data_IF_373717939419
#
_entry.id   IF_373717939419
#
_cell.length_a   1.000
_cell.length_b   1.000
_cell.length_c   1.000
_cell.angle_alpha   90.00
_cell.angle_beta   90.00
_cell.angle_gamma   90.00
#
_symmetry.space_group_name_H-M   'P 1'
#
loop_
_entity.id
_entity.type
_entity.pdbx_description
1 polymer ?
#
# COMPACT_ATOMS: atom_id res chain seq x y z
N UNK A 1 -8.99 -0.78 -30.55
CA UNK A 1 -8.83 -1.49 -31.79
C UNK A 1 -8.07 -0.95 -32.15
N UNK A 2 -6.97 -2.15 -32.74
CA UNK A 2 -5.92 -1.64 -33.33
C UNK A 2 -6.16 -2.07 -34.80
N UNK A 3 -5.33 -0.93 -36.07
CA UNK A 3 -5.08 -1.23 -37.29
C UNK A 3 -3.69 -1.35 -37.72
N UNK A 4 -3.30 -1.67 -38.47
CA UNK A 4 -1.84 -1.94 -38.95
C UNK A 4 -1.93 -1.75 -40.63
N UNK A 5 -1.57 -0.78 -41.12
CA UNK A 5 -0.97 -1.13 -42.23
C UNK A 5 -0.05 -0.20 -43.13
N UNK A 6 0.76 -0.79 -44.07
CA UNK A 6 2.21 -0.57 -44.54
C UNK A 6 1.83 0.41 -45.52
N UNK A 7 3.06 1.50 -45.11
CA UNK A 7 3.52 2.69 -45.87
C UNK A 7 4.41 2.11 -46.57
N UNK A 8 4.16 3.48 -48.04
CA UNK A 8 5.00 3.23 -49.59
C UNK A 8 6.49 3.34 -49.17
N UNK A 9 6.97 3.78 -47.91
CA UNK A 9 8.43 3.31 -47.53
C UNK A 9 8.82 2.02 -47.11
N UNK A 10 7.68 1.16 -46.96
CA UNK A 10 8.11 -0.17 -46.70
C UNK A 10 7.94 -0.58 -45.34
N UNK A 11 8.11 0.31 -44.64
CA UNK A 11 7.62 -0.10 -42.88
C UNK A 11 6.17 0.17 -42.87
N UNK A 12 5.91 -1.05 -41.54
CA UNK A 12 4.33 -0.69 -40.96
C UNK A 12 4.25 0.24 -40.03
N UNK A 13 3.09 0.97 -39.95
CA UNK A 13 2.69 1.30 -39.18
C UNK A 13 1.16 1.00 -38.37
N UNK A 14 1.44 1.04 -36.95
CA UNK A 14 0.52 0.72 -36.05
C UNK A 14 -0.70 1.68 -35.39
N UNK A 15 -1.74 1.68 -35.51
CA UNK A 15 -2.78 2.92 -35.28
C UNK A 15 -3.69 2.11 -34.08
N UNK A 16 -3.33 2.58 -32.98
CA UNK A 16 -4.20 2.33 -31.98
C UNK A 16 -5.57 3.07 -31.21
N UNK A 17 -7.06 2.74 -31.40
CA UNK A 17 -7.55 3.72 -31.13
C UNK A 17 -8.23 2.77 -30.05
N UNK A 18 -8.34 3.37 -28.95
CA UNK A 18 -8.82 3.18 -27.58
C UNK A 18 -9.76 4.15 -27.06
N UNK A 19 -11.26 3.51 -26.64
CA UNK A 19 -12.14 4.61 -26.71
C UNK A 19 -11.96 6.27 -25.69
N UNK A 20 -12.27 6.93 -26.09
CA UNK A 20 -12.08 8.24 -25.71
C UNK A 20 -10.62 8.83 -25.54
N UNK A 21 -9.63 8.61 -26.47
CA UNK A 21 -8.21 9.04 -26.46
C UNK A 21 -8.12 9.56 -27.89
N UNK A 22 -6.78 10.20 -28.03
CA UNK A 22 -6.58 10.34 -29.44
C UNK A 22 -5.87 8.98 -30.09
N UNK A 23 -5.79 8.79 -31.04
CA UNK A 23 -5.54 7.67 -31.78
C UNK A 23 -3.79 7.63 -31.86
N UNK A 24 -3.20 6.65 -31.16
CA UNK A 24 -1.83 6.79 -31.21
C UNK A 24 -1.57 5.66 -32.40
N UNK A 25 0.05 6.23 -32.58
CA UNK A 25 1.11 5.78 -33.74
C UNK A 25 1.92 5.06 -33.64
N UNK A 26 2.58 4.44 -34.04
CA UNK A 26 3.89 3.51 -34.15
C UNK A 26 4.35 3.21 -35.22
N UNK A 27 5.16 3.40 -35.79
CA UNK A 27 6.04 2.89 -37.32
C UNK A 27 7.16 2.20 -37.12
N UNK A 28 7.10 0.99 -37.56
CA UNK A 28 7.83 -0.21 -36.81
C UNK A 28 8.54 -1.16 -38.94
N UNK A 29 9.73 -1.62 -38.71
CA UNK A 29 10.18 -1.85 -40.29
C UNK A 29 9.37 -3.28 -40.34
N UNK A 30 8.89 -4.12 -39.03
CA UNK A 30 8.09 -5.24 -39.82
C UNK A 30 6.63 -5.69 -39.10
N UNK A 31 5.86 -6.09 -39.73
CA UNK A 31 4.51 -6.27 -39.70
C UNK A 31 4.36 -6.90 -37.97
N UNK A 32 5.26 -7.54 -37.39
CA UNK A 32 5.27 -8.80 -36.12
C UNK A 32 5.31 -7.63 -35.02
N UNK A 33 6.73 -7.05 -35.32
CA UNK A 33 6.80 -5.72 -34.21
C UNK A 33 5.73 -4.39 -34.16
N UNK A 34 4.88 -4.80 -35.28
CA UNK A 34 3.98 -3.11 -35.55
C UNK A 34 2.62 -3.75 -34.14
N UNK A 35 2.16 -5.22 -34.50
CA UNK A 35 1.43 -5.95 -34.07
C UNK A 35 2.04 -6.25 -32.35
N UNK A 36 3.23 -6.78 -31.93
CA UNK A 36 3.48 -6.57 -30.57
C UNK A 36 3.26 -5.52 -30.10
N UNK A 37 4.06 -4.13 -30.72
CA UNK A 37 3.56 -3.16 -29.44
C UNK A 37 2.12 -2.41 -29.74
N UNK A 38 0.96 -2.66 -30.65
CA UNK A 38 -0.28 -2.69 -30.73
C UNK A 38 -1.49 -3.49 -29.58
N UNK A 39 -0.64 -4.84 -29.28
CA UNK A 39 -1.39 -5.47 -28.32
C UNK A 39 -0.12 -4.57 -26.84
N UNK A 40 0.74 -4.73 -26.93
CA UNK A 40 1.35 -3.61 -25.75
C UNK A 40 0.00 -2.42 -25.38
N UNK A 41 0.25 -1.61 -26.28
CA UNK A 41 -0.66 -0.20 -26.12
C UNK A 41 -2.09 -0.69 -25.62
N UNK A 42 -2.63 -1.43 -26.49
CA UNK A 42 -3.92 -2.06 -25.90
C UNK A 42 -4.35 -2.75 -25.20
N UNK A 43 -2.86 -3.58 -24.15
CA UNK A 43 -3.29 -3.90 -22.96
C UNK A 43 -3.02 -3.08 -21.48
N UNK A 44 -2.12 -1.94 -21.81
CA UNK A 44 -1.57 -1.05 -20.91
C UNK A 44 -2.48 0.23 -21.27
N UNK A 45 -3.25 0.34 -20.38
CA UNK A 45 -3.88 1.42 -20.56
C UNK A 45 -3.04 2.69 -19.91
N UNK A 46 -2.10 2.70 -19.16
CA UNK A 46 -1.35 3.75 -18.87
C UNK A 46 -0.58 3.91 -20.16
N UNK A 47 0.19 3.04 -20.45
CA UNK A 47 1.38 3.60 -21.44
C UNK A 47 0.64 3.87 -23.39
N UNK A 48 -0.91 3.79 -23.33
CA UNK A 48 -1.64 4.23 -24.39
C UNK A 48 -2.02 5.68 -23.83
N UNK A 49 -2.33 6.30 -22.20
CA UNK A 49 -1.82 7.68 -21.97
C UNK A 49 -0.87 8.37 -21.85
N UNK A 50 -0.07 7.58 -22.15
CA UNK A 50 1.62 8.41 -22.32
C UNK A 50 1.67 8.62 -23.96
N UNK A 51 1.77 7.80 -24.26
CA UNK A 51 1.61 8.04 -26.01
C UNK A 51 0.84 8.69 -26.54
N UNK A 52 -0.35 8.83 -26.52
CA UNK A 52 -1.70 9.93 -26.95
C UNK A 52 -1.08 11.02 -26.95
N UNK A 53 -0.03 11.40 -25.70
CA UNK A 53 0.24 13.12 -25.54
C UNK A 53 1.76 13.48 -25.74
N UNK A 54 1.66 14.43 -26.82
CA UNK A 54 3.24 14.51 -27.54
C UNK A 54 3.55 15.99 -26.71
N UNK A 55 3.04 16.17 -25.39
CA UNK A 55 3.87 17.61 -25.05
C UNK A 55 4.03 17.70 -23.44
N UNK A 56 4.85 18.45 -22.82
CA UNK A 56 5.04 18.22 -21.69
C UNK A 56 3.76 18.39 -20.48
N UNK A 57 3.65 17.24 -19.99
CA UNK A 57 2.64 17.26 -19.08
C UNK A 57 2.09 18.44 -18.13
N UNK A 58 1.28 19.83 -18.29
CA UNK A 58 1.37 20.48 -17.14
C UNK A 58 0.61 19.59 -15.51
N UNK A 59 1.32 20.07 -14.62
CA UNK A 59 0.49 19.56 -13.25
C UNK A 59 -0.69 19.54 -12.69
N UNK A 60 -1.47 18.90 -13.39
CA UNK A 60 -2.91 18.74 -12.80
C UNK A 60 -3.99 18.05 -13.84
N UNK A 61 -4.23 16.91 -14.58
CA UNK A 61 -4.44 15.78 -15.19
C UNK A 61 -5.92 16.34 -14.99
N UNK A 62 -6.43 17.03 -15.72
CA UNK A 62 -8.34 16.68 -15.33
C UNK A 62 -9.00 15.50 -16.20
N UNK A 63 -9.08 14.33 -15.79
CA UNK A 63 -9.59 13.25 -16.21
C UNK A 63 -11.31 13.10 -16.49
N UNK A 64 -11.08 13.00 -18.10
CA UNK A 64 -12.96 13.74 -18.34
C UNK A 64 -13.46 11.56 -18.66
N UNK A 65 -14.08 11.60 -17.47
CA UNK A 65 -14.42 10.56 -17.66
C UNK A 65 -16.29 10.58 -18.12
N UNK A 66 -16.24 9.58 -19.25
CA UNK A 66 -17.39 9.51 -19.63
C UNK A 66 -18.55 8.38 -19.11
N UNK A 67 -19.76 9.06 -18.42
CA UNK A 67 -20.61 8.42 -17.37
C UNK A 67 -22.03 8.43 -18.24
N UNK A 68 -22.76 7.22 -18.09
CA UNK A 68 -23.33 7.00 -18.82
C UNK A 68 -25.00 7.74 -18.51
N UNK A 69 -24.50 9.20 -17.60
CA UNK A 69 -25.11 10.18 -17.07
C UNK A 69 -24.36 11.58 -17.79
N UNK A 70 -23.40 11.53 -18.34
CA UNK A 70 -22.34 12.94 -18.87
C UNK A 70 -21.06 12.96 -18.66
N UNK A 71 -20.32 13.44 -19.05
CA UNK A 71 -18.59 13.79 -18.86
C UNK A 71 -18.16 14.35 -17.59
N UNK A 72 -17.96 13.47 -16.77
CA UNK A 72 -17.42 13.83 -15.48
C UNK A 72 -15.83 14.34 -15.34
N UNK A 73 -15.92 15.38 -15.19
CA UNK A 73 -13.96 16.01 -15.01
C UNK A 73 -13.56 15.69 -13.93
N UNK A 74 -12.66 14.93 -13.32
CA UNK A 74 -12.06 15.07 -12.12
C UNK A 74 -10.58 15.04 -12.19
N UNK A 75 -9.59 16.38 -11.66
CA UNK A 75 -8.51 16.49 -11.34
C UNK A 75 -8.02 15.32 -10.53
N UNK A 76 -6.72 14.86 -11.03
CA UNK A 76 -6.18 13.78 -10.01
C UNK A 76 -4.94 14.46 -9.62
N UNK A 77 -4.84 13.92 -8.34
CA UNK A 77 -4.07 14.86 -7.57
C UNK A 77 -2.54 14.06 -7.35
N UNK A 78 -1.19 14.25 -7.14
CA UNK A 78 0.01 13.58 -6.74
C UNK A 78 -0.43 13.15 -6.07
N UNK A 79 0.53 11.86 -5.39
CA UNK A 79 0.52 10.64 -4.81
C UNK A 79 0.80 11.91 -3.44
N UNK A 80 1.61 12.46 -3.19
CA UNK A 80 1.81 13.21 -1.52
C UNK A 80 0.56 13.48 -1.46
N UNK A 81 -0.08 14.45 -1.96
CA UNK A 81 -1.48 15.57 -1.99
C UNK A 81 -2.18 14.20 -2.10
N UNK A 82 -2.64 12.99 -2.16
CA UNK A 82 -3.64 11.93 -2.16
C UNK A 82 -3.52 11.58 -0.88
N UNK A 83 -2.33 11.38 -0.47
CA UNK A 83 -1.95 11.10 1.13
C UNK A 83 -2.19 11.70 1.79
N UNK A 84 -1.91 13.12 1.77
CA UNK A 84 -1.82 14.11 2.82
C UNK A 84 -2.78 14.73 3.08
N UNK A 85 -4.10 14.62 2.02
CA UNK A 85 -5.68 15.59 2.16
C UNK A 85 -6.56 15.00 1.98
N UNK A 86 -6.23 13.50 2.10
CA UNK A 86 -7.41 12.64 1.77
C UNK A 86 -6.81 11.35 2.66
N UNK A 87 -6.22 10.70 2.22
CA UNK A 87 -5.79 9.31 2.95
C UNK A 87 -5.71 9.06 4.18
N UNK A 88 -4.99 9.70 5.01
CA UNK A 88 -4.76 10.63 6.52
C UNK A 88 -5.79 11.10 6.83
N UNK A 89 -7.10 11.26 6.58
CA UNK A 89 -7.99 11.69 7.53
C UNK A 89 -9.11 10.10 7.51
N UNK A 90 -8.87 9.36 6.58
CA UNK A 90 -9.73 7.85 6.38
C UNK A 90 -8.92 6.78 6.77
N UNK A 91 -7.66 7.02 6.86
CA UNK A 91 -6.65 5.64 7.39
C UNK A 91 -7.03 5.43 8.79
N UNK A 92 -7.37 4.31 9.22
CA UNK A 92 -7.52 3.51 10.70
C UNK A 92 -6.39 3.67 11.43
N UNK A 93 -5.84 4.70 12.26
CA UNK A 93 -5.26 5.21 13.10
C UNK A 93 -4.80 3.95 13.91
N UNK A 94 -4.51 3.01 13.59
CA UNK A 94 -4.51 1.65 14.58
C UNK A 94 -2.82 1.44 15.00
N UNK A 95 -2.05 1.15 13.74
CA UNK A 95 -0.49 1.05 13.60
C UNK A 95 0.26 2.21 13.77
N UNK A 96 1.00 2.93 15.04
CA UNK A 96 1.97 4.11 14.77
C UNK A 96 2.92 3.60 13.65
N UNK A 97 3.37 2.60 13.33
CA UNK A 97 4.46 2.15 12.70
C UNK A 97 3.78 2.41 11.45
N UNK A 98 2.43 2.23 10.75
CA UNK A 98 2.44 2.43 9.85
C UNK A 98 1.97 3.81 9.06
N UNK A 99 2.03 5.15 9.78
CA UNK A 99 2.32 6.16 9.45
C UNK A 99 3.63 6.25 8.87
N UNK A 100 4.90 5.68 9.33
CA UNK A 100 6.12 5.74 8.81
C UNK A 100 5.98 4.95 7.54
N UNK A 101 5.42 3.77 7.45
CA UNK A 101 5.71 3.00 6.06
C UNK A 101 4.80 4.22 5.31
N UNK A 102 3.90 4.71 5.04
CA UNK A 102 2.97 5.73 4.39
C UNK A 102 3.69 6.74 4.27
N UNK A 103 4.66 7.68 5.11
CA UNK A 103 5.07 8.46 4.45
C UNK A 103 6.54 8.36 3.92
N UNK A 104 6.94 7.19 3.84
CA UNK A 104 8.45 6.50 3.46
C UNK A 104 7.38 6.72 1.58
N UNK A 105 6.56 6.11 1.06
CA UNK A 105 5.73 5.57 -0.14
C UNK A 105 5.51 7.44 -0.11
N UNK A 106 4.97 8.01 0.35
CA UNK A 106 4.47 9.65 0.34
C UNK A 106 5.99 10.49 -0.28
N UNK A 107 7.42 10.33 0.52
CA UNK A 107 7.85 10.89 -0.08
C UNK A 107 8.88 10.13 -1.19
N UNK A 108 8.73 9.02 -1.56
CA UNK A 108 9.58 8.29 -3.09
C UNK A 108 8.44 8.64 -4.07
N UNK A 109 7.50 8.06 -3.60
CA UNK A 109 6.53 9.37 -5.54
C UNK A 109 6.00 10.15 -4.90
N UNK A 110 6.64 11.55 -4.14
CA UNK A 110 5.69 12.61 -4.32
C UNK A 110 6.11 13.49 -5.68
N UNK A 111 5.16 13.90 -6.06
CA UNK A 111 5.23 15.06 -7.36
C UNK A 111 4.80 14.12 -8.61
N UNK A 112 4.90 12.94 -8.16
CA UNK A 112 4.00 12.08 -9.42
C UNK A 112 2.06 11.49 -9.24
N UNK A 113 1.43 11.74 -10.15
CA UNK A 113 0.81 11.68 -10.38
C UNK A 113 0.27 9.86 -9.81
N UNK A 114 -1.07 9.76 -9.12
CA UNK A 114 -1.22 8.19 -8.53
C UNK A 114 -1.51 7.28 -9.69
N UNK A 115 -2.40 8.38 -10.57
CA UNK A 115 -2.63 7.20 -10.77
C UNK A 115 -1.26 6.93 -12.72
N UNK A 116 -0.39 7.73 -12.42
CA UNK A 116 1.08 7.19 -13.27
C UNK A 116 2.19 6.03 -12.24
N UNK A 117 2.18 5.97 -11.15
CA UNK A 117 2.63 4.83 -10.59
C UNK A 117 2.30 3.36 -11.24
N UNK A 118 3.80 2.72 -11.80
CA UNK A 118 3.18 1.51 -12.40
C UNK A 118 3.84 0.58 -11.29
N UNK A 119 3.04 -0.90 -11.60
CA UNK A 119 3.82 -1.88 -11.24
C UNK A 119 5.02 -2.00 -10.84
N UNK A 120 5.78 -1.59 -12.45
CA UNK A 120 7.53 -1.55 -12.28
C UNK A 120 8.53 -0.38 -11.02
N UNK A 121 7.83 0.72 -10.74
CA UNK A 121 8.11 2.16 -9.99
C UNK A 121 7.73 0.99 -8.42
N UNK A 122 7.15 0.39 -8.21
CA UNK A 122 6.23 -0.46 -7.00
C UNK A 122 7.56 -1.13 -6.72
N UNK A 123 7.84 -2.41 -7.83
CA UNK A 123 8.51 -3.29 -7.69
C UNK A 123 9.94 -2.72 -7.23
N UNK A 124 10.21 -1.71 -8.09
CA UNK A 124 12.18 -1.47 -7.92
C UNK A 124 11.97 -0.86 -7.00
N UNK A 125 10.82 -0.18 -5.85
CA UNK A 125 11.15 0.44 -4.65
C UNK A 125 11.17 -0.45 -3.79
N UNK A 126 10.22 -1.89 -3.66
CA UNK A 126 10.25 -2.89 -3.11
C UNK A 126 11.95 -3.41 -3.36
N UNK A 127 12.46 -3.99 -3.58
CA UNK A 127 13.31 -4.34 -4.09
C UNK A 127 14.72 -3.97 -3.46
N UNK A 128 14.35 -2.76 -3.56
CA UNK A 128 15.75 -1.16 -2.72
C UNK A 128 15.55 -1.02 -0.97
N UNK A 129 13.84 -1.16 -1.03
CA UNK A 129 13.58 -1.07 0.28
C UNK A 129 14.39 -2.06 1.32
N UNK A 130 13.96 -3.61 0.23
CA UNK A 130 14.46 -4.79 0.92
C UNK A 130 15.75 -4.72 1.30
N UNK A 131 16.72 -4.33 0.37
CA UNK A 131 18.33 -4.40 0.38
C UNK A 131 18.67 -3.00 0.96
N UNK A 132 17.86 -2.17 1.25
CA UNK A 132 18.36 -1.23 2.17
C UNK A 132 17.03 0.11 2.77
N UNK A 133 16.76 -0.81 3.90
CA UNK A 133 15.70 0.13 4.63
C UNK A 133 15.83 1.22 5.19
N UNK A 134 14.94 2.28 5.74
CA UNK A 134 14.98 3.39 6.24
C UNK A 134 16.11 3.72 7.36
N UNK A 135 16.62 2.55 7.91
CA UNK A 135 17.71 2.78 8.90
C UNK A 135 19.34 2.03 7.99
N UNK A 136 19.15 1.99 7.03
CA UNK A 136 20.57 1.86 6.28
C UNK A 136 20.68 0.16 6.27
N UNK A 137 19.81 -0.21 6.68
CA UNK A 137 20.36 -1.67 7.18
C UNK A 137 19.43 -2.71 6.30
N UNK A 138 19.40 -3.77 5.51
CA UNK A 138 18.74 -4.92 4.97
C UNK A 138 17.54 -4.93 5.88
N UNK A 139 16.35 -5.17 5.21
CA UNK A 139 15.13 -5.84 5.79
C UNK A 139 14.71 -7.23 5.69
N UNK A 140 13.97 -7.57 6.66
CA UNK A 140 13.10 -8.78 6.88
C UNK A 140 12.53 -9.18 5.98
N UNK A 141 11.83 -10.18 5.32
CA UNK A 141 10.85 -10.00 4.30
C UNK A 141 9.39 -9.89 4.72
N UNK A 142 9.30 -9.85 5.96
CA UNK A 142 8.01 -9.49 6.32
C UNK A 142 7.71 -7.84 6.44
N UNK A 143 9.30 -7.26 6.67
CA UNK A 143 8.62 -5.62 6.83
C UNK A 143 8.79 -5.03 5.45
N UNK A 144 9.15 -5.50 4.19
CA UNK A 144 8.80 -5.07 3.25
C UNK A 144 7.50 -5.71 2.64
N UNK A 145 7.02 -6.31 3.18
CA UNK A 145 5.29 -6.88 2.96
C UNK A 145 4.96 -5.92 3.45
N UNK A 146 4.97 -5.46 4.61
CA UNK A 146 4.26 -4.79 5.40
C UNK A 146 4.12 -3.42 4.61
N UNK A 147 5.27 -2.74 4.39
CA UNK A 147 5.12 -1.66 3.60
C UNK A 147 4.56 -1.98 2.46
N UNK A 148 4.18 -3.01 1.41
CA UNK A 148 3.63 -3.00 0.57
C UNK A 148 1.94 -3.20 0.74
N UNK A 149 1.71 -3.83 1.67
CA UNK A 149 0.37 -3.89 2.20
C UNK A 149 -0.11 -2.59 2.88
N UNK A 150 0.53 -1.94 2.97
CA UNK A 150 -0.01 -0.15 3.95
C UNK A 150 -0.17 0.92 2.09
N UNK A 151 1.25 0.65 1.49
CA UNK A 151 0.39 0.81 -0.27
C UNK A 151 -0.12 0.82 -0.70
N UNK A 152 -0.63 -0.41 -0.61
CA UNK A 152 -2.40 -1.30 -1.37
C UNK A 152 -2.76 -0.81 -0.79
N UNK A 153 -3.32 -0.30 0.64
CA UNK A 153 -4.30 -0.13 1.28
C UNK A 153 -5.00 1.39 0.83
N UNK A 154 -3.35 2.15 0.34
CA UNK A 154 -3.66 3.61 -0.03
C UNK A 154 -4.28 3.85 -1.14
N UNK A 155 -3.90 2.75 -1.96
CA UNK A 155 -4.67 2.72 -3.50
C UNK A 155 -5.81 1.90 -3.42
N UNK A 156 -6.23 1.00 -2.53
CA UNK A 156 -7.59 0.61 -2.06
C UNK A 156 -8.63 1.97 -1.98
N UNK A 157 -8.22 2.88 -0.99
CA UNK A 157 -9.09 4.16 -0.86
C UNK A 157 -9.03 4.85 -1.96
N UNK A 158 -7.86 4.91 -2.81
CA UNK A 158 -8.31 5.93 -4.04
C UNK A 158 -9.18 5.51 -4.32
N UNK A 159 -9.33 3.96 -4.75
CA UNK A 159 -10.20 3.61 -5.30
C UNK A 159 -11.78 3.12 -5.10
N UNK A 160 -11.95 3.41 -3.59
CA UNK A 160 -13.26 3.64 -3.32
C UNK A 160 -13.66 5.38 -3.13
N UNK A 161 -12.54 5.91 -3.32
CA UNK A 161 -12.99 7.69 -3.18
C UNK A 161 -14.36 8.01 -3.47
N UNK A 162 -15.50 8.89 -3.13
CA UNK A 162 -16.43 9.26 -4.00
C UNK A 162 -15.92 9.81 -6.00
N UNK A 163 -15.01 10.52 -5.72
CA UNK A 163 -14.73 11.32 -7.05
C UNK A 163 -13.41 10.42 -7.63
N UNK A 164 -13.09 9.71 -7.34
CA UNK A 164 -12.08 9.24 -7.86
C UNK A 164 -12.19 7.11 -8.52
N UNK A 165 -13.19 6.95 -7.79
CA UNK A 165 -13.63 4.95 -8.40
C UNK A 165 -14.23 5.16 -9.76
N UNK A 166 -14.70 5.88 -9.92
CA UNK A 166 -14.85 6.53 -11.33
C UNK A 166 -14.35 6.22 -12.36
N UNK A 167 -12.47 6.39 -12.16
CA UNK A 167 -11.39 6.06 -12.77
C UNK A 167 -11.26 4.70 -13.00
N UNK A 168 -11.85 3.65 -12.61
CA UNK A 168 -11.20 2.30 -12.39
C UNK A 168 -9.88 1.89 -12.43
N UNK A 169 -8.78 2.87 -11.52
CA UNK A 169 -7.46 2.76 -11.73
C UNK A 169 -7.32 0.49 -10.98
N UNK A 170 -6.51 0.19 -11.99
CA UNK A 170 -6.08 -1.06 -11.39
C UNK A 170 -4.58 -0.44 -9.82
N UNK A 171 -5.27 -1.29 -8.94
CA UNK A 171 -4.06 -1.00 -8.11
C UNK A 171 -2.78 -2.05 -8.68
N UNK A 172 -1.83 -0.88 -8.69
CA UNK A 172 -0.57 -1.23 -9.24
C UNK A 172 0.24 -1.91 -8.51
N UNK A 173 0.14 -2.32 -6.67
CA UNK A 173 0.75 -3.35 -6.37
C UNK A 173 -0.04 -4.80 -6.24
N UNK A 174 -1.37 -4.79 -6.67
CA UNK A 174 -1.49 -6.39 -7.02
C UNK A 174 -1.01 -7.13 -8.05
N UNK A 175 0.04 -6.29 -8.66
CA UNK A 175 0.27 -7.20 -10.14
C UNK A 175 1.31 -8.15 -9.66
N UNK A 176 1.06 -9.18 -10.52
CA UNK A 176 1.52 -10.59 -10.27
C UNK A 176 3.69 -10.09 -10.09
N UNK A 177 3.62 -9.35 -11.18
CA UNK A 177 5.60 -8.24 -11.48
C UNK A 177 5.79 -8.10 -9.81
N UNK A 178 4.80 -7.79 -8.64
CA UNK A 178 5.20 -7.11 -7.84
C UNK A 178 5.90 -8.09 -6.91
N UNK A 179 6.76 -8.18 -6.20
CA UNK A 179 7.77 -8.94 -5.59
C UNK A 179 6.96 -9.16 -4.50
N UNK A 180 7.06 -10.54 -3.67
CA UNK A 180 6.63 -10.76 -2.23
C UNK A 180 7.60 -11.46 -1.69
N UNK A 181 8.04 -10.81 -0.32
CA UNK A 181 8.99 -11.46 0.15
C UNK A 181 8.90 -12.76 1.39
N UNK A 182 9.54 -13.49 1.90
CA UNK A 182 9.60 -14.75 2.97
C UNK A 182 8.98 -14.22 3.97
N UNK A 183 7.77 -14.49 4.50
CA UNK A 183 7.54 -14.65 6.00
C UNK A 183 8.31 -15.27 6.52
N UNK A 184 8.20 -14.90 7.89
CA UNK A 184 8.55 -15.37 9.14
C UNK A 184 8.08 -16.30 9.56
N UNK A 185 8.77 -17.80 9.94
CA UNK A 185 8.02 -18.79 10.36
C UNK A 185 7.12 -18.60 11.77
N UNK A 186 5.86 -19.01 11.90
CA UNK A 186 5.07 -18.89 12.85
C UNK A 186 5.84 -19.44 14.41
N UNK A 187 6.00 -18.67 15.57
CA UNK A 187 6.62 -18.35 16.84
C UNK A 187 5.67 -19.61 17.46
N UNK A 188 6.24 -21.35 17.29
CA UNK A 188 5.15 -21.90 18.30
C UNK A 188 6.18 -22.70 19.20
N UNK A 189 6.81 -21.85 20.10
CA UNK A 189 7.56 -22.52 21.16
C UNK A 189 6.68 -21.67 22.12
N UNK A 190 6.38 -22.86 23.08
CA UNK A 190 5.59 -22.24 24.38
C UNK A 190 6.11 -22.38 25.25
N UNK A 191 6.17 -21.82 26.81
CA UNK A 191 6.83 -22.02 27.93
C UNK A 191 6.37 -23.20 28.63
N UNK A 192 7.05 -24.56 29.07
CA UNK A 192 7.02 -25.35 29.81
C UNK A 192 5.83 -24.94 31.19
N UNK A 193 5.32 -25.64 31.77
CA UNK A 193 5.07 -25.88 33.34
C UNK A 193 6.44 -25.02 34.15
N UNK A 194 7.16 -25.73 33.76
CA UNK A 194 8.83 -25.70 34.93
C UNK A 194 9.27 -24.53 34.40
N UNK A 195 9.05 -23.98 32.93
CA UNK A 195 9.69 -22.85 32.49
C UNK A 195 8.98 -21.25 33.21
N UNK A 196 7.72 -21.62 33.35
CA UNK A 196 6.29 -20.82 33.77
C UNK A 196 6.93 -20.41 35.24
N UNK A 197 6.98 -21.31 36.26
CA UNK A 197 7.22 -21.63 37.11
C UNK A 197 9.16 -20.90 37.47
N UNK A 198 9.75 -21.00 36.87
CA UNK A 198 11.45 -20.42 37.23
C UNK A 198 11.13 -19.37 36.51
N UNK A 199 10.43 -18.69 35.73
CA UNK A 199 10.01 -16.94 35.17
C UNK A 199 9.11 -16.26 36.37
N UNK A 200 8.18 -16.82 36.66
CA UNK A 200 7.60 -16.10 37.97
C UNK A 200 8.16 -15.81 39.16
N UNK A 201 9.11 -16.87 39.49
CA UNK A 201 10.17 -16.45 40.31
C UNK A 201 11.28 -15.96 40.88
N UNK A 202 11.62 -15.26 39.31
CA UNK A 202 12.80 -14.64 38.90
C UNK A 202 12.07 -13.09 38.79
N UNK A 203 10.84 -13.21 38.61
CA UNK A 203 10.14 -11.93 38.45
C UNK A 203 9.64 -11.19 39.78
N UNK A 204 9.51 -12.06 40.75
CA UNK A 204 9.08 -11.74 42.32
C UNK A 204 10.65 -10.84 42.64
N UNK A 205 11.85 -11.16 41.91
CA UNK A 205 13.06 -10.85 42.52
C UNK A 205 13.30 -9.20 41.84
N UNK A 206 12.72 -9.43 40.98
CA UNK A 206 12.72 -7.50 40.49
C UNK A 206 12.55 -6.27 40.78
N UNK A 207 13.39 -5.88 40.68
CA UNK A 207 12.89 -4.24 41.70
C UNK A 207 12.22 -3.31 41.73
N UNK A 208 10.80 -4.36 40.36
CA UNK A 208 9.45 -3.95 39.91
C UNK A 208 8.88 -4.94 40.34
N UNK A 209 8.07 -4.07 41.75
CA UNK A 209 7.30 -5.25 41.92
C UNK A 209 6.03 -6.00 41.38
N UNK A 210 5.68 -4.74 40.57
CA UNK A 210 4.56 -5.06 39.68
C UNK A 210 4.90 -5.72 38.62
N UNK A 211 6.13 -5.96 38.58
CA UNK A 211 6.78 -7.30 36.94
C UNK A 211 6.13 -8.49 37.38
N UNK A 212 6.21 -9.25 38.58
CA UNK A 212 5.59 -10.34 38.99
C UNK A 212 3.73 -10.40 38.56
N UNK A 213 3.17 -9.65 39.02
CA UNK A 213 2.12 -9.40 38.44
C UNK A 213 1.82 -9.36 37.16
N UNK A 214 2.64 -8.56 36.24
CA UNK A 214 2.17 -8.44 34.91
C UNK A 214 2.55 -10.01 34.08
N UNK A 215 3.10 -10.10 34.58
CA UNK A 215 4.01 -11.70 34.21
C UNK A 215 2.80 -12.71 34.37
N UNK A 216 2.56 -12.56 36.16
CA UNK A 216 1.43 -13.46 36.23
C UNK A 216 0.07 -13.44 35.48
N UNK A 217 -0.74 -12.13 34.97
CA UNK A 217 -1.46 -11.87 34.56
C UNK A 217 -1.93 -11.87 32.97
N UNK A 218 -0.60 -12.03 32.30
CA UNK A 218 0.26 -12.44 30.80
C UNK A 218 0.28 -14.01 30.92
N UNK A 219 0.16 -14.71 31.80
CA UNK A 219 0.30 -16.09 31.80
C UNK A 219 -1.30 -16.44 31.97
N UNK A 220 -2.31 -16.24 32.69
CA UNK A 220 -2.86 -16.89 33.21
C UNK A 220 -4.34 -16.32 32.34
N UNK A 221 -4.24 -14.83 31.61
CA UNK A 221 -5.46 -14.33 30.55
C UNK A 221 -5.10 -14.08 29.35
N UNK A 222 -3.98 -14.47 28.77
CA UNK A 222 -3.35 -14.56 27.58
C UNK A 222 -3.09 -13.57 27.02
N UNK A 223 -3.92 -12.28 27.77
CA UNK A 223 -4.03 -10.87 26.97
C UNK A 223 -2.63 -10.14 26.55
N UNK A 224 -2.48 -9.27 25.93
CA UNK A 224 -1.29 -9.16 24.98
C UNK A 224 -1.12 -7.54 25.66
N UNK A 225 0.48 -7.51 26.07
CA UNK A 225 1.39 -6.83 26.61
C UNK A 225 0.45 -5.35 26.82
N UNK A 226 0.40 -4.94 25.26
CA UNK A 226 -0.16 -3.47 25.26
C UNK A 226 -1.87 -3.14 26.10
N UNK A 227 -2.73 -4.70 26.26
CA UNK A 227 -3.93 -4.29 26.59
C UNK A 227 -3.56 -4.20 27.72
N UNK A 228 -2.87 -5.26 28.95
CA UNK A 228 -2.21 -5.41 29.90
C UNK A 228 -1.88 -3.83 30.83
N UNK A 229 -1.08 -3.31 30.11
CA UNK A 229 -0.64 -2.02 30.14
C UNK A 229 -1.53 -0.98 30.42
N UNK A 230 -2.56 -1.13 29.72
CA UNK A 230 -3.44 0.02 29.24
C UNK A 230 -4.78 -0.32 30.17
N UNK A 231 -4.83 -0.96 30.80
CA UNK A 231 -6.23 -1.45 31.86
C UNK A 231 -6.13 -0.21 33.40
N UNK A 232 -7.21 -0.18 33.59
CA UNK A 232 -8.28 0.67 34.23
C UNK A 232 -8.93 -0.09 35.24
N UNK A 233 -9.30 0.38 36.29
CA UNK A 233 -10.48 -0.32 37.02
C UNK A 233 -11.33 -0.55 36.95
N UNK A 234 -11.73 0.53 35.95
CA UNK A 234 -13.01 0.74 35.59
C UNK A 234 -13.27 -0.61 34.18
N UNK A 235 -12.46 -1.07 34.13
CA UNK A 235 -12.31 -2.50 33.16
C UNK A 235 -12.51 -3.88 33.51
N UNK A 236 -12.31 -3.67 34.91
CA UNK A 236 -12.27 -5.20 35.82
C UNK A 236 -13.73 -5.04 36.65
N UNK A 237 -14.14 -6.05 36.14
CA UNK A 237 -15.54 -6.49 37.17
C UNK A 237 -15.60 -8.00 38.10
N UNK A 238 -15.17 -7.12 39.40
CA UNK A 238 -14.98 -7.94 39.60
C UNK A 238 -15.99 -8.84 40.68
N UNK A 239 -17.34 -8.95 40.44
CA UNK A 239 -18.72 -9.88 40.49
C UNK A 239 -18.78 -10.61 39.15
N UNK A 240 -18.45 -10.11 38.17
CA UNK A 240 -18.44 -11.31 37.39
C UNK A 240 -17.40 -12.21 37.41
N UNK A 241 -16.23 -11.46 37.97
CA UNK A 241 -14.41 -12.06 37.49
C UNK A 241 -14.47 -11.85 36.27
N UNK A 242 -14.26 -10.63 35.46
CA UNK A 242 -14.35 -10.59 33.92
C UNK A 242 -13.47 -9.31 33.68
N UNK A 243 -12.40 -9.67 32.72
CA UNK A 243 -12.02 -8.35 32.48
C UNK A 243 -12.34 -7.89 31.14
N UNK A 244 -12.18 -6.76 30.68
CA UNK A 244 -12.47 -5.70 29.32
C UNK A 244 -11.22 -5.09 28.76
N UNK A 245 -10.39 -5.73 28.17
CA UNK A 245 -9.55 -4.68 27.84
C UNK A 245 -9.61 -3.77 26.57
N UNK A 246 -10.04 -3.14 26.22
CA UNK A 246 -10.38 -2.44 25.02
C UNK A 246 -9.00 -2.38 24.41
N UNK A 247 -8.90 -2.30 23.01
CA UNK A 247 -7.57 -1.71 22.93
C UNK A 247 -8.11 0.02 22.51
N UNK A 248 -7.99 1.01 23.64
CA UNK A 248 -7.90 2.11 23.40
C UNK A 248 -6.35 2.61 22.96
N UNK A 249 -6.82 3.05 21.35
CA UNK A 249 -5.22 3.31 20.45
C UNK A 249 -5.40 5.12 21.34
N UNK A 250 -4.62 5.23 22.10
CA UNK A 250 -4.48 6.89 22.55
C UNK A 250 -2.81 7.48 21.83
N UNK A 251 -3.44 7.93 20.77
CA UNK A 251 -2.08 8.98 20.19
C UNK A 251 -2.60 10.04 20.87
N UNK A 252 -1.49 10.43 21.95
CA UNK A 252 -0.94 11.68 22.75
C UNK A 252 0.07 12.40 21.70
N UNK A 253 -0.43 12.82 20.35
CA UNK A 253 0.48 13.58 19.65
C UNK A 253 -0.32 15.13 20.03
N UNK A 254 -0.10 16.06 21.42
CA UNK A 254 -0.02 17.31 21.69
C UNK A 254 0.81 18.01 20.87
N UNK A 255 0.91 18.48 19.63
CA UNK A 255 1.72 20.06 19.39
C UNK A 255 3.29 19.96 19.54
#
# INVERSE_FOLDING_TARGET
MASIRKLKSGKFQAIVRLKNLKPVYGTFPTKSKAKQWAQSVESDTALARKLAYKGELPLEHAVQIDSGKGTLSCVVPTFDKWIDDYYLAVAKKGDASAFGRVSYWRKLFSGQLVTDITPEDVDDALIALSAKGPSGKPLTGSTPNRYKSNLSSAFIEFNKHPVFKRLRFSNPVNSEFVSSFSENPAKNRFLSPQEQKRLLAVAEQSHWDRLHLLVLFALTTGARRGELLGLTWQDIDFNKLRLTAETMVNYLFSR
#
